data_IF_300633876537
#
_entry.id   IF_300633876537
#
_cell.length_a   1.000
_cell.length_b   1.000
_cell.length_c   1.000
_cell.angle_alpha   90.00
_cell.angle_beta   90.00
_cell.angle_gamma   90.00
#
_symmetry.space_group_name_H-M   'P 1'
#
loop_
_entity.id
_entity.type
_entity.pdbx_description
1 polymer ?
#
# COMPACT_ATOMS: atom_id res chain seq x y z
N UNK A 1 2.91 -10.78 31.27
CA UNK A 1 4.41 -10.95 31.19
C UNK A 1 4.79 -9.53 30.13
N UNK A 2 5.64 -8.74 30.79
CA UNK A 2 6.39 -7.85 30.00
C UNK A 2 6.63 -8.39 28.55
N UNK A 3 6.76 -7.84 27.69
CA UNK A 3 6.97 -7.47 26.41
C UNK A 3 8.83 -7.81 26.64
N UNK A 4 9.25 -8.53 26.01
CA UNK A 4 10.67 -8.30 25.65
C UNK A 4 11.53 -7.86 24.98
N UNK A 5 12.83 -7.22 24.45
CA UNK A 5 12.89 -6.32 23.65
C UNK A 5 12.49 -7.26 22.04
N UNK A 6 12.96 -8.38 22.24
CA UNK A 6 13.42 -9.17 20.79
C UNK A 6 11.69 -9.10 20.26
N UNK A 7 10.89 -9.45 20.97
CA UNK A 7 9.23 -9.61 20.88
C UNK A 7 8.96 -8.08 20.08
N UNK A 8 9.15 -6.94 20.49
CA UNK A 8 9.00 -5.68 20.45
C UNK A 8 9.56 -5.24 19.04
N UNK A 9 11.14 -5.38 18.57
CA UNK A 9 11.37 -5.38 17.58
C UNK A 9 10.84 -6.42 16.63
N UNK A 10 10.91 -7.80 16.75
CA UNK A 10 10.06 -8.46 16.28
C UNK A 10 8.74 -7.91 15.17
N UNK A 11 7.68 -7.76 16.31
CA UNK A 11 6.59 -6.85 15.89
C UNK A 11 6.74 -6.12 15.02
N UNK A 12 7.90 -5.12 14.85
CA UNK A 12 8.22 -3.32 14.34
C UNK A 12 8.13 -4.05 12.74
N UNK A 13 9.68 -5.52 12.93
CA UNK A 13 10.08 -5.85 11.92
C UNK A 13 8.68 -6.44 10.84
N UNK A 14 7.77 -7.13 11.46
CA UNK A 14 6.39 -7.74 10.91
C UNK A 14 5.70 -6.56 10.30
N UNK A 15 4.78 -5.61 11.14
CA UNK A 15 4.16 -4.51 10.80
C UNK A 15 5.08 -3.88 8.89
N UNK A 16 6.34 -3.72 8.96
CA UNK A 16 6.85 -3.11 8.22
C UNK A 16 6.71 -4.22 7.22
N UNK A 17 6.89 -5.17 7.33
CA UNK A 17 6.94 -6.31 6.03
C UNK A 17 5.82 -6.19 5.74
N UNK A 18 4.57 -6.31 6.12
CA UNK A 18 3.17 -5.92 5.58
C UNK A 18 3.26 -4.48 4.92
N UNK A 19 3.60 -4.05 5.45
CA UNK A 19 3.60 -2.03 4.55
C UNK A 19 4.50 -2.82 3.67
N UNK A 20 5.17 -3.19 3.20
CA UNK A 20 5.88 -3.43 2.15
C UNK A 20 5.43 -4.14 0.82
N UNK A 21 4.61 -5.57 1.49
CA UNK A 21 3.90 -5.79 0.68
C UNK A 21 2.53 -5.47 0.06
N UNK A 22 1.96 -4.22 0.68
CA UNK A 22 1.01 -3.46 0.37
C UNK A 22 1.41 -2.32 -1.00
N UNK A 23 2.61 -1.83 -0.62
CA UNK A 23 3.31 -1.09 -1.10
C UNK A 23 3.71 -1.60 -3.03
N UNK A 24 4.24 -2.88 -2.34
CA UNK A 24 4.47 -3.66 -4.34
C UNK A 24 3.57 -3.98 -4.97
N UNK A 25 2.32 -4.07 -4.22
CA UNK A 25 0.79 -4.40 -4.70
C UNK A 25 0.49 -3.18 -5.32
N UNK A 26 0.51 -2.03 -4.70
CA UNK A 26 0.25 -1.04 -5.14
C UNK A 26 1.20 -0.23 -6.73
N UNK A 27 2.01 -0.65 -6.50
CA UNK A 27 3.03 -0.63 -7.39
C UNK A 27 2.76 -1.44 -8.98
N UNK A 28 2.10 -2.62 -8.52
CA UNK A 28 1.93 -3.58 -9.92
C UNK A 28 0.48 -2.91 -10.63
N UNK A 29 -0.47 -2.41 -9.46
CA UNK A 29 -1.64 -2.28 -9.76
C UNK A 29 -1.25 -0.64 -10.77
N UNK A 30 -0.49 -0.22 -10.40
CA UNK A 30 -0.59 1.26 -10.78
C UNK A 30 0.40 0.88 -12.29
N UNK A 31 1.27 -0.13 -12.33
CA UNK A 31 1.85 -0.49 -13.85
C UNK A 31 1.18 -1.07 -15.12
N UNK A 32 -0.11 -2.08 -13.97
CA UNK A 32 -1.53 -2.71 -14.47
C UNK A 32 -2.35 -1.63 -15.62
N UNK A 33 -2.44 -0.36 -14.55
CA UNK A 33 -3.42 0.73 -15.05
C UNK A 33 -3.07 1.35 -16.51
N UNK A 34 -1.23 1.65 -15.86
CA UNK A 34 -1.08 2.90 -16.95
C UNK A 34 -0.22 2.10 -18.35
N UNK A 35 0.49 0.67 -18.23
CA UNK A 35 1.05 -0.24 -19.27
C UNK A 35 0.24 -0.72 -20.05
N UNK A 36 -0.45 -1.63 -19.42
CA UNK A 36 -1.31 -3.05 -19.88
C UNK A 36 -2.69 -2.19 -20.39
N UNK A 37 -3.67 -1.84 -19.18
CA UNK A 37 -4.62 -1.21 -19.87
C UNK A 37 -5.40 -0.48 -20.27
N UNK A 38 -4.13 1.13 -20.02
CA UNK A 38 -4.30 2.07 -21.24
C UNK A 38 -3.86 1.69 -22.60
N UNK A 39 -3.05 0.87 -22.68
CA UNK A 39 -2.40 0.32 -24.13
C UNK A 39 -3.49 -0.36 -24.76
N UNK A 40 -4.42 -1.31 -24.42
CA UNK A 40 -5.84 -2.15 -24.37
C UNK A 40 -6.89 -1.00 -24.98
N UNK A 41 -7.04 0.34 -24.25
CA UNK A 41 -8.41 0.70 -24.29
C UNK A 41 -7.70 1.81 -25.74
N UNK A 42 -6.56 2.07 -26.02
CA UNK A 42 -5.90 2.96 -26.91
C UNK A 42 -6.16 2.20 -28.42
N UNK A 43 -5.72 0.56 -27.95
CA UNK A 43 -5.62 -0.68 -29.24
C UNK A 43 -7.34 -0.64 -29.58
N UNK A 44 -8.45 -0.56 -28.90
CA UNK A 44 -9.77 -0.62 -29.03
C UNK A 44 -10.04 1.07 -29.45
N UNK A 45 -9.68 1.91 -29.80
CA UNK A 45 -10.45 3.31 -29.79
C UNK A 45 -9.87 3.31 -31.00
N UNK A 46 -8.46 2.74 -31.43
CA UNK A 46 -7.80 2.95 -32.99
C UNK A 46 -8.87 2.19 -33.98
N UNK A 47 -8.98 0.29 -33.85
CA UNK A 47 -9.92 -0.48 -34.39
C UNK A 47 -11.10 -0.31 -34.25
N UNK A 48 -11.89 0.36 -33.04
CA UNK A 48 -13.56 0.34 -33.18
C UNK A 48 -14.09 1.89 -33.26
N UNK A 49 -14.85 2.41 -34.02
CA UNK A 49 -14.93 3.71 -34.14
C UNK A 49 -16.62 3.64 -34.09
N UNK A 50 -17.20 5.09 -33.56
CA UNK A 50 -18.25 5.62 -33.38
C UNK A 50 -18.63 5.75 -31.73
N UNK A 51 -20.33 5.73 -31.76
CA UNK A 51 -20.51 6.56 -30.23
C UNK A 51 -20.53 5.12 -28.89
N UNK A 52 -20.43 4.02 -29.42
CA UNK A 52 -20.14 2.55 -28.71
C UNK A 52 -18.83 2.75 -28.11
N UNK A 53 -17.97 2.83 -29.46
CA UNK A 53 -16.89 2.72 -28.76
C UNK A 53 -16.47 4.06 -28.28
N UNK A 54 -16.88 5.18 -28.18
CA UNK A 54 -16.21 6.23 -27.39
C UNK A 54 -16.97 6.20 -25.80
N UNK A 55 -18.48 5.56 -25.53
CA UNK A 55 -18.86 5.33 -24.76
C UNK A 55 -18.01 4.08 -23.76
N UNK A 56 -17.55 3.22 -24.71
CA UNK A 56 -16.94 1.42 -24.41
C UNK A 56 -15.05 2.37 -23.40
N UNK A 57 -14.57 3.01 -24.21
CA UNK A 57 -13.26 3.76 -23.68
C UNK A 57 -13.56 4.59 -22.35
N UNK A 58 -14.65 5.41 -22.83
CA UNK A 58 -15.24 5.86 -21.58
C UNK A 58 -15.29 5.14 -19.79
N UNK A 59 -15.98 4.44 -20.39
CA UNK A 59 -16.18 3.47 -18.70
C UNK A 59 -14.88 2.81 -18.67
N UNK A 60 -13.80 2.49 -19.63
CA UNK A 60 -12.65 2.10 -19.00
C UNK A 60 -11.84 2.60 -19.07
N UNK A 61 -11.66 4.27 -19.53
CA UNK A 61 -10.72 4.98 -18.09
C UNK A 61 -11.50 5.50 -16.74
N UNK A 62 -12.56 5.53 -16.28
CA UNK A 62 -13.11 4.97 -15.61
C UNK A 62 -13.08 3.52 -14.50
N UNK A 63 -12.29 2.75 -15.42
CA UNK A 63 -12.18 1.36 -14.27
C UNK A 63 -10.37 1.67 -14.12
N UNK A 64 -9.86 2.39 -15.04
CA UNK A 64 -8.62 2.78 -14.99
C UNK A 64 -8.13 3.63 -13.72
N UNK A 65 -9.15 4.89 -13.49
CA UNK A 65 -8.57 5.59 -12.44
C UNK A 65 -9.27 4.89 -10.83
N UNK A 66 -10.27 3.94 -11.14
CA UNK A 66 -10.43 3.50 -10.06
C UNK A 66 -8.99 2.28 -9.58
N UNK A 67 -8.16 1.68 -10.45
CA UNK A 67 -6.82 1.10 -10.08
C UNK A 67 -6.47 1.65 -9.53
N UNK A 68 -5.88 3.24 -10.23
CA UNK A 68 -5.16 4.13 -9.42
C UNK A 68 -5.10 4.60 -8.14
N UNK A 69 -6.54 4.88 -8.11
CA UNK A 69 -6.95 5.81 -6.66
C UNK A 69 -7.30 4.33 -5.69
N UNK A 70 -6.73 2.76 -5.99
CA UNK A 70 -7.03 1.51 -5.04
C UNK A 70 -5.52 1.76 -4.96
N UNK A 71 -4.76 2.02 -6.02
CA UNK A 71 -3.48 1.81 -5.32
C UNK A 71 -2.52 3.00 -4.53
N UNK A 72 -2.95 3.66 -5.52
CA UNK A 72 -3.24 5.29 -4.02
C UNK A 72 -3.27 4.60 -2.37
N UNK A 73 -4.74 4.06 -2.48
CA UNK A 73 -4.99 3.73 -1.02
C UNK A 73 -4.26 2.73 -0.22
N UNK A 74 -3.45 1.48 -1.54
CA UNK A 74 -2.82 0.66 -0.24
C UNK A 74 -1.71 1.64 0.20
N UNK A 75 -0.87 2.76 -0.76
CA UNK A 75 0.34 3.28 -0.39
C UNK A 75 -0.01 3.77 0.58
N UNK A 76 -1.28 4.53 0.96
CA UNK A 76 -1.74 5.38 2.26
C UNK A 76 -1.69 4.41 3.37
N UNK A 77 -2.22 3.48 3.24
CA UNK A 77 -2.54 2.50 3.76
C UNK A 77 -0.78 1.96 4.89
N UNK A 78 0.50 1.79 4.03
CA UNK A 78 1.58 1.16 3.91
C UNK A 78 2.07 2.44 4.66
N UNK A 79 1.82 3.55 4.43
CA UNK A 79 2.30 4.60 4.62
C UNK A 79 2.08 4.91 6.58
N UNK A 80 0.62 4.48 6.90
CA UNK A 80 0.12 4.54 8.19
C UNK A 80 0.52 3.25 8.88
N UNK A 81 0.92 2.32 8.57
CA UNK A 81 1.01 1.13 9.42
C UNK A 81 2.57 1.40 9.67
N UNK A 82 3.57 1.76 8.84
CA UNK A 82 4.84 1.88 9.02
C UNK A 82 4.83 3.69 10.58
N UNK A 83 3.94 4.21 10.34
CA UNK A 83 4.16 5.27 11.12
C UNK A 83 3.89 4.96 12.90
N UNK A 84 2.24 3.65 12.57
CA UNK A 84 2.14 3.35 13.49
C UNK A 84 3.11 2.46 14.01
N UNK A 85 3.49 1.66 13.23
CA UNK A 85 4.70 0.19 14.15
C UNK A 85 5.72 1.53 14.61
N UNK A 86 6.21 2.41 14.10
CA UNK A 86 7.51 2.56 14.67
C UNK A 86 6.92 3.88 15.84
N UNK A 87 5.95 4.18 16.30
CA UNK A 87 5.05 5.23 17.54
C UNK A 87 4.70 3.85 18.22
N UNK A 88 4.55 3.00 18.07
CA UNK A 88 4.52 1.38 19.23
C UNK A 88 5.82 1.05 19.87
N UNK A 89 6.31 1.00 18.62
CA UNK A 89 8.35 0.40 19.01
C UNK A 89 8.75 1.51 19.91
N UNK A 90 8.82 2.68 19.42
CA UNK A 90 9.23 4.01 20.32
C UNK A 90 8.69 3.68 22.23
N UNK A 91 7.43 3.79 22.27
CA UNK A 91 7.07 3.28 23.18
C UNK A 91 6.93 2.09 24.11
N UNK A 92 6.91 1.41 23.64
CA UNK A 92 7.78 -0.06 23.79
C UNK A 92 8.79 -0.51 24.21
N UNK A 93 9.86 0.24 23.55
CA UNK A 93 11.38 0.55 23.87
C UNK A 93 11.40 1.41 25.31
N UNK A 94 10.72 2.77 25.54
CA UNK A 94 10.79 3.56 26.08
C UNK A 94 10.57 2.53 27.83
N UNK A 95 9.13 2.45 27.73
CA UNK A 95 8.88 1.77 28.90
C UNK A 95 9.39 0.54 29.40
N UNK A 96 9.75 -0.35 28.51
CA UNK A 96 11.41 -1.51 28.64
C UNK A 96 12.55 -0.95 29.18
N UNK A 97 12.71 -0.16 29.26
CA UNK A 97 13.93 0.84 29.54
C UNK A 97 13.42 1.38 30.64
N UNK A 98 12.67 1.62 31.05
CA UNK A 98 12.45 2.48 32.57
C UNK A 98 12.05 1.44 33.31
N UNK A 99 11.39 -0.16 32.91
CA UNK A 99 11.35 -1.05 33.88
C UNK A 99 12.46 -1.61 34.70
N UNK A 100 13.56 -1.78 33.15
CA UNK A 100 15.24 -2.24 33.32
C UNK A 100 15.88 -1.17 34.09
N UNK A 101 16.04 0.18 34.51
CA UNK A 101 16.16 1.00 35.43
C UNK A 101 15.81 0.72 36.58
N UNK A 102 14.33 0.81 36.85
CA UNK A 102 13.65 0.66 37.96
C UNK A 102 14.26 -0.77 38.74
N UNK A 103 14.40 -1.72 38.14
CA UNK A 103 14.79 -3.32 38.94
C UNK A 103 16.00 -3.14 38.91
N UNK A 104 17.03 -2.12 38.31
CA UNK A 104 18.49 -2.57 39.00
C UNK A 104 18.63 -1.57 40.26
#
# INVERSE_FOLDING_TARGET
>A
MAKTMYTIEMDFQNAKKQADELEQIAQNLLMLAEQEFQTCLTGIAANWKGENAAAFCKKGAIVEDRIKNSALNLRNTAEVIRQTAKNTYDAEKTSYEIVQRTLN
#
